data_IF_928124629665
#
_entry.id   IF_928124629665
#
_cell.length_a   1.000
_cell.length_b   1.000
_cell.length_c   1.000
_cell.angle_alpha   90.00
_cell.angle_beta   90.00
_cell.angle_gamma   90.00
#
_symmetry.space_group_name_H-M   'P 1'
#
loop_
_entity.id
_entity.type
_entity.pdbx_description
1 polymer ?
#
# COMPACT_ATOMS: atom_id res chain seq x y z
N UNK A 1 -14.01 2.55 -14.03
CA UNK A 1 -12.79 3.61 -13.02
C UNK A 1 -11.51 2.27 -12.49
N UNK A 2 -10.44 2.83 -12.77
CA UNK A 2 -9.22 1.97 -12.37
C UNK A 2 -8.85 2.05 -11.30
N UNK A 3 -9.52 1.92 -10.54
CA UNK A 3 -9.59 1.41 -8.84
C UNK A 3 -9.72 -0.14 -8.18
N UNK A 4 -9.01 -0.32 -7.14
CA UNK A 4 -8.72 -1.85 -6.46
C UNK A 4 -8.71 -1.27 -5.43
N UNK A 5 -9.42 -2.22 -4.30
CA UNK A 5 -9.41 -2.53 -3.00
C UNK A 5 -8.42 -3.72 -2.96
N UNK A 6 -7.47 -4.09 -1.97
CA UNK A 6 -6.74 -5.39 -1.48
C UNK A 6 -6.93 -6.07 0.25
N UNK A 7 -6.91 -6.89 0.10
CA UNK A 7 -6.90 -6.94 2.02
C UNK A 7 -6.07 -8.46 1.74
N UNK A 8 -5.24 -8.30 2.66
CA UNK A 8 -4.06 -9.26 2.49
C UNK A 8 -3.66 -9.33 4.21
N UNK A 9 -4.16 -10.60 4.79
CA UNK A 9 -3.75 -11.31 6.38
C UNK A 9 -3.11 -12.14 6.11
N UNK A 10 -1.92 -12.07 6.74
CA UNK A 10 -0.79 -13.51 7.20
C UNK A 10 -1.20 -13.74 8.73
N UNK A 11 -0.13 -14.47 8.83
CA UNK A 11 0.86 -14.45 10.52
C UNK A 11 1.36 -13.36 11.05
N UNK A 12 1.85 -12.43 10.44
CA UNK A 12 3.06 -11.74 10.21
C UNK A 12 2.19 -10.46 10.26
N UNK A 13 1.58 -10.18 9.21
CA UNK A 13 0.49 -8.68 9.15
C UNK A 13 -0.86 -8.96 8.81
N UNK A 14 -0.86 -7.72 9.03
CA UNK A 14 -2.81 -7.49 8.16
C UNK A 14 -2.67 -6.19 7.78
N UNK A 15 -3.77 -5.95 6.58
CA UNK A 15 -2.81 -4.91 5.49
C UNK A 15 -4.15 -4.66 4.74
N UNK A 16 -4.12 -3.39 4.44
CA UNK A 16 -5.87 -3.55 3.17
C UNK A 16 -5.04 -2.36 2.28
N UNK A 17 -5.12 -1.81 1.18
CA UNK A 17 -4.85 -1.19 0.36
C UNK A 17 -5.64 -0.58 -0.69
N UNK A 18 -6.03 0.52 -0.54
CA UNK A 18 -7.18 1.23 -1.55
C UNK A 18 -6.40 1.73 -2.81
N UNK A 19 -6.33 1.66 -3.42
CA UNK A 19 -5.53 2.78 -5.09
C UNK A 19 -6.89 3.23 -5.84
N UNK A 20 -6.58 4.35 -6.70
CA UNK A 20 -6.88 4.77 -7.35
C UNK A 20 -5.97 5.31 -8.49
N UNK A 21 -6.09 4.68 -9.78
CA UNK A 21 -4.70 4.75 -10.36
C UNK A 21 -5.18 6.18 -11.47
N UNK A 22 -6.37 6.69 -11.53
CA UNK A 22 -7.09 8.13 -11.79
C UNK A 22 -7.30 8.87 -10.98
N UNK A 23 -5.68 9.35 -10.12
CA UNK A 23 -6.26 9.90 -9.24
C UNK A 23 -5.66 11.13 -9.15
N UNK A 24 -5.73 11.71 -7.81
CA UNK A 24 -4.56 13.18 -7.58
C UNK A 24 -3.48 13.07 -6.53
N UNK A 25 -2.53 12.24 -6.62
CA UNK A 25 -1.47 12.38 -5.16
C UNK A 25 -1.99 12.50 -4.03
N UNK A 26 -3.29 12.14 -3.93
CA UNK A 26 -3.05 11.73 -1.98
C UNK A 26 -2.68 10.81 -1.84
N UNK A 27 -2.22 10.89 -0.28
CA UNK A 27 -1.77 9.60 0.11
C UNK A 27 -2.30 9.66 1.81
N UNK A 28 -2.82 9.08 2.16
CA UNK A 28 -3.32 8.44 3.54
C UNK A 28 -2.64 7.00 3.97
N UNK A 29 -1.31 7.25 4.45
CA UNK A 29 -0.57 6.13 5.25
C UNK A 29 -0.83 5.45 7.09
N UNK A 30 -0.71 4.19 7.17
CA UNK A 30 -0.67 4.65 8.48
C UNK A 30 -0.37 2.68 8.51
N UNK A 31 1.35 2.31 8.44
CA UNK A 31 2.26 1.39 8.33
C UNK A 31 3.46 1.00 9.66
N UNK A 32 2.90 2.03 10.28
CA UNK A 32 4.51 1.95 11.74
C UNK A 32 5.52 2.04 10.91
N UNK A 33 5.83 1.95 10.18
CA UNK A 33 7.36 2.81 9.49
C UNK A 33 7.31 3.90 8.56
N UNK A 34 8.19 5.09 9.16
CA UNK A 34 7.64 6.89 9.14
C UNK A 34 8.55 6.45 7.54
N UNK A 35 9.63 6.04 7.17
CA UNK A 35 10.38 6.30 5.84
C UNK A 35 9.83 5.34 5.04
N UNK A 36 9.04 4.34 4.92
CA UNK A 36 8.62 3.63 3.97
C UNK A 36 7.09 4.49 3.77
N UNK A 37 6.72 5.01 4.48
CA UNK A 37 5.27 6.10 4.12
C UNK A 37 5.78 7.45 3.27
N UNK A 38 6.93 7.63 3.91
CA UNK A 38 8.03 8.93 3.22
C UNK A 38 8.05 8.45 1.88
N UNK A 39 8.60 7.50 1.40
CA UNK A 39 8.83 6.94 0.21
C UNK A 39 7.16 6.14 -0.87
N UNK A 40 6.14 5.94 -0.18
CA UNK A 40 5.09 5.57 -0.29
C UNK A 40 4.53 7.28 -1.09
N UNK A 41 4.41 7.92 -0.06
CA UNK A 41 3.81 9.38 -0.68
C UNK A 41 4.15 9.90 -1.71
N UNK A 42 5.27 9.76 -2.44
CA UNK A 42 6.57 10.42 -3.30
C UNK A 42 6.33 9.31 -4.58
N UNK A 43 5.43 8.25 -4.31
CA UNK A 43 4.98 7.14 -5.19
C UNK A 43 3.48 7.92 -5.93
N UNK A 44 2.81 8.28 -4.79
CA UNK A 44 1.62 8.85 -5.28
C UNK A 44 1.69 9.75 -5.67
N UNK A 45 2.34 11.15 -5.31
CA UNK A 45 2.29 12.25 -5.97
C UNK A 45 3.01 12.31 -6.91
N UNK A 46 4.03 11.75 -7.00
CA UNK A 46 4.68 11.61 -8.59
C UNK A 46 4.18 10.85 -9.52
N UNK A 47 3.41 9.45 -9.15
CA UNK A 47 2.60 9.03 -9.98
C UNK A 47 1.16 9.29 -10.25
N UNK A 48 0.30 9.86 -9.54
CA UNK A 48 -0.97 10.94 -9.37
C UNK A 48 -1.94 10.25 -9.38
N UNK A 49 -1.59 9.12 -8.29
CA UNK A 49 -2.36 7.92 -7.70
C UNK A 49 -3.13 8.76 -6.64
N UNK A 50 -4.50 8.23 -6.07
CA UNK A 50 -4.75 8.19 -4.56
C UNK A 50 -4.64 6.82 -3.76
N UNK A 51 -3.68 6.89 -3.05
CA UNK A 51 -3.19 5.35 -2.12
C UNK A 51 -3.30 5.41 -0.81
N UNK A 52 -4.19 4.46 -0.02
CA UNK A 52 -4.23 4.32 0.84
C UNK A 52 -4.45 3.35 1.19
N UNK A 53 -3.20 3.27 2.59
CA UNK A 53 -2.42 1.87 2.93
C UNK A 53 -3.10 1.70 4.70
N UNK A 54 -3.25 0.34 5.07
CA UNK A 54 -3.36 0.57 6.47
C UNK A 54 -2.50 -0.53 6.94
N UNK A 55 -1.55 -0.87 7.33
CA UNK A 55 -0.61 -1.87 7.61
C UNK A 55 -0.75 -2.05 9.20
N UNK A 56 -0.44 -3.85 9.99
CA UNK A 56 -0.03 -3.80 11.15
C UNK A 56 0.60 -4.94 11.06
N UNK A 57 2.03 -5.05 11.42
CA UNK A 57 2.79 -6.03 11.26
C UNK A 57 3.43 -5.94 12.62
N UNK A 58 4.44 -7.40 12.40
CA UNK A 58 5.51 -7.97 13.61
C UNK A 58 6.97 -6.90 13.72
N UNK A 59 6.68 -6.07 14.08
CA UNK A 59 8.02 -4.76 13.49
C UNK A 59 8.77 -4.99 14.97
N UNK A 60 8.27 -5.81 15.94
CA UNK A 60 9.40 -6.03 17.08
C UNK A 60 10.64 -7.22 16.80
N UNK A 61 10.16 -7.95 15.69
CA UNK A 61 11.10 -8.72 14.72
C UNK A 61 11.78 -8.05 14.27
N UNK A 62 11.71 -7.50 13.19
CA UNK A 62 12.35 -6.54 12.29
C UNK A 62 10.75 -6.16 11.30
N UNK A 63 11.88 -5.06 10.31
CA UNK A 63 10.59 -4.29 9.45
C UNK A 63 10.21 -5.39 8.71
N UNK A 64 10.90 -6.08 7.91
CA UNK A 64 10.88 -6.83 6.34
C UNK A 64 9.25 -7.49 6.01
N UNK A 65 8.96 -8.27 7.01
CA UNK A 65 7.70 -8.62 6.47
C UNK A 65 6.84 -7.74 6.17
N UNK A 66 6.33 -6.66 7.32
CA UNK A 66 5.37 -5.04 6.74
C UNK A 66 6.05 -4.60 5.50
N UNK A 67 7.11 -4.50 5.25
CA UNK A 67 7.53 -3.41 3.89
C UNK A 67 7.57 -5.00 2.55
N UNK A 68 7.22 -6.34 2.70
CA UNK A 68 7.15 -6.86 1.95
C UNK A 68 5.50 -7.44 1.48
N UNK A 69 5.13 -7.01 2.67
CA UNK A 69 3.76 -7.74 2.36
C UNK A 69 2.92 -6.14 1.93
N UNK A 70 3.41 -5.59 2.48
CA UNK A 70 2.68 -4.03 1.86
C UNK A 70 2.99 -3.89 0.15
N UNK A 71 4.69 -4.33 -0.45
CA UNK A 71 4.78 -4.07 -2.10
C UNK A 71 3.69 -5.04 -2.39
N UNK A 72 3.64 -6.26 -1.83
CA UNK A 72 2.59 -7.50 -2.67
C UNK A 72 1.50 -6.97 -2.51
N UNK A 73 0.33 -6.25 -1.84
CA UNK A 73 -0.45 -6.29 -1.42
C UNK A 73 -0.70 -5.00 -2.54
N UNK A 74 -0.34 -3.72 -2.38
CA UNK A 74 0.15 -2.86 -3.65
C UNK A 74 0.33 -3.76 -4.93
N UNK A 75 1.13 -4.45 -4.95
CA UNK A 75 1.66 -4.40 -6.86
C UNK A 75 -0.12 -5.29 -7.25
N UNK A 76 -0.87 -6.10 -6.37
CA UNK A 76 -2.14 -6.72 -6.38
C UNK A 76 -2.84 -5.79 -6.94
N UNK A 77 -3.23 -4.74 -5.59
CA UNK A 77 -4.25 -3.42 -6.34
C UNK A 77 -4.08 -3.06 -7.36
N UNK A 78 -2.86 -2.67 -7.90
CA UNK A 78 -2.14 -2.42 -9.02
C UNK A 78 -2.85 -2.83 -10.48
N UNK A 79 -2.29 -4.37 -10.24
CA UNK A 79 -3.37 -5.23 -10.86
C UNK A 79 -4.48 -5.19 -11.38
N UNK A 80 -5.04 -5.24 -10.03
CA UNK A 80 -6.35 -5.54 -9.99
C UNK A 80 -7.08 -3.75 -10.86
N UNK A 81 -6.65 -2.92 -10.58
CA UNK A 81 -6.87 -1.35 -10.83
C UNK A 81 -6.80 -1.23 -12.58
N UNK A 82 -5.64 -1.92 -12.86
CA UNK A 82 -5.40 -1.71 -13.97
C UNK A 82 -6.21 -2.87 -15.20
N UNK A 83 -7.07 -4.01 -14.75
CA UNK A 83 -7.44 -4.90 -15.35
C UNK A 83 -7.19 -5.68 -16.49
N UNK A 84 -8.18 -6.03 -17.66
CA UNK A 84 -7.90 -6.55 -19.14
C UNK A 84 -7.26 -5.63 -20.00
#
# INVERSE_FOLDING_TARGET
>A
MRQAEVTRNTKETQIRVKLDLDGKGVAKLSTGLPFLEHMLDQVARHGMLDLEIEARGDLHIDPHHTVEDIGITLGQAVAKAIGD
#
